data_IF_456294255689
#
_entry.id   IF_456294255689
#
_cell.length_a   1.000
_cell.length_b   1.000
_cell.length_c   1.000
_cell.angle_alpha   90.00
_cell.angle_beta   90.00
_cell.angle_gamma   90.00
#
_symmetry.space_group_name_H-M   'P 1'
#
loop_
_entity.id
_entity.type
_entity.pdbx_description
1 polymer ?
#
# COMPACT_ATOMS: atom_id res chain seq x y z
N UNK A 1 31.73 37.96 2.45
CA UNK A 1 30.71 37.41 1.32
C UNK A 1 30.32 36.54 1.49
N UNK A 2 31.52 35.19 1.27
CA UNK A 2 31.29 33.92 1.19
C UNK A 2 30.56 33.10 2.26
N UNK A 3 31.02 33.80 3.56
CA UNK A 3 30.57 32.81 4.76
C UNK A 3 29.06 32.94 5.05
N UNK A 4 28.55 34.58 4.52
CA UNK A 4 26.88 34.44 4.68
C UNK A 4 25.95 33.88 3.69
N UNK A 5 27.10 33.70 2.41
CA UNK A 5 26.71 32.74 0.92
C UNK A 5 26.49 30.97 1.60
N UNK A 6 27.40 30.76 2.70
CA UNK A 6 27.95 29.23 3.13
C UNK A 6 26.50 29.16 3.78
N UNK A 7 26.09 30.21 5.19
CA UNK A 7 25.32 30.18 5.97
C UNK A 7 23.60 29.97 5.31
N UNK A 8 23.48 30.83 4.75
CA UNK A 8 22.16 30.51 3.96
C UNK A 8 21.97 29.58 2.75
N UNK A 9 23.01 29.02 2.75
CA UNK A 9 23.16 27.53 2.01
C UNK A 9 22.60 26.38 2.82
N UNK A 10 23.56 26.58 4.37
CA UNK A 10 23.18 25.29 5.45
C UNK A 10 22.21 25.57 6.26
N UNK A 11 21.21 27.12 6.03
CA UNK A 11 19.70 27.17 6.32
C UNK A 11 18.79 26.67 5.08
N UNK A 12 18.93 26.96 3.89
CA UNK A 12 18.25 26.46 2.85
C UNK A 12 18.24 24.83 2.79
N UNK A 13 19.28 24.14 2.96
CA UNK A 13 19.65 22.65 2.76
C UNK A 13 18.71 22.54 4.41
N UNK A 14 18.57 23.17 5.46
CA UNK A 14 18.03 22.56 6.31
C UNK A 14 16.28 22.62 6.25
N UNK A 15 15.77 23.50 5.24
CA UNK A 15 14.73 24.33 4.72
C UNK A 15 13.98 22.57 4.07
N UNK A 16 14.57 21.87 3.59
CA UNK A 16 14.13 20.95 2.64
C UNK A 16 13.91 19.80 3.49
N UNK A 17 12.12 18.84 3.65
CA UNK A 17 11.87 18.17 4.34
C UNK A 17 12.77 16.71 3.96
N UNK A 18 13.05 15.54 4.56
CA UNK A 18 14.31 14.56 4.44
C UNK A 18 12.71 13.69 4.64
N UNK A 19 12.66 12.76 3.67
CA UNK A 19 11.42 11.48 3.95
C UNK A 19 12.70 10.62 5.20
N UNK A 20 12.29 10.09 6.09
CA UNK A 20 13.16 9.25 6.92
C UNK A 20 12.16 8.00 6.95
N UNK A 21 11.16 7.36 6.12
CA UNK A 21 10.38 6.47 5.88
C UNK A 21 9.13 6.59 5.02
N UNK A 22 9.31 5.67 4.62
CA UNK A 22 7.94 4.97 3.07
C UNK A 22 7.78 3.67 3.13
N UNK A 23 6.38 3.61 3.19
CA UNK A 23 5.69 2.37 3.23
C UNK A 23 4.61 2.59 2.25
N UNK A 24 4.51 1.82 1.33
CA UNK A 24 2.91 1.53 1.04
C UNK A 24 1.55 0.98 1.86
N UNK A 25 0.47 1.53 1.36
CA UNK A 25 -0.68 1.75 2.45
C UNK A 25 -1.71 0.71 1.30
N UNK A 26 -2.32 -0.48 1.65
CA UNK A 26 -3.57 -0.85 1.14
C UNK A 26 -4.61 0.28 1.22
N UNK A 27 -5.58 0.03 0.11
CA UNK A 27 -6.71 0.18 -0.66
C UNK A 27 -7.89 0.95 0.73
N UNK A 28 -7.76 -0.32 1.41
CA UNK A 28 -8.61 -0.49 2.37
C UNK A 28 -8.39 0.58 4.01
N UNK A 29 -6.72 0.55 4.00
CA UNK A 29 -6.36 1.65 4.81
C UNK A 29 -6.50 3.10 4.49
N UNK A 30 -6.02 2.85 3.27
CA UNK A 30 -5.94 4.34 2.62
C UNK A 30 -7.80 5.03 2.81
N UNK A 31 -8.97 4.27 2.68
CA UNK A 31 -9.85 4.60 2.83
C UNK A 31 -10.08 4.91 4.09
N UNK A 32 -9.98 4.43 5.07
CA UNK A 32 -9.99 4.77 6.52
C UNK A 32 -9.35 6.25 7.01
N UNK A 33 -8.25 6.27 6.52
CA UNK A 33 -7.36 7.57 6.15
C UNK A 33 -7.99 8.81 5.93
N UNK A 34 -8.25 8.60 4.85
CA UNK A 34 -9.02 9.79 4.41
C UNK A 34 -10.51 9.63 4.40
N UNK A 35 -11.35 9.07 5.11
CA UNK A 35 -12.79 9.16 5.86
C UNK A 35 -12.51 10.12 6.95
N UNK A 36 -11.39 9.67 7.78
CA UNK A 36 -11.02 10.40 9.09
C UNK A 36 -10.85 11.62 8.78
N UNK A 37 -9.93 11.92 7.99
CA UNK A 37 -9.72 13.49 7.53
C UNK A 37 -10.66 14.10 6.72
N UNK A 38 -11.70 13.27 5.86
CA UNK A 38 -13.19 14.38 5.94
C UNK A 38 -14.26 14.52 7.18
N UNK A 39 -13.84 14.37 8.15
CA UNK A 39 -14.85 14.44 9.10
C UNK A 39 -14.00 15.42 9.77
N UNK A 40 -13.07 15.32 10.00
CA UNK A 40 -12.18 16.53 11.21
C UNK A 40 -11.78 18.10 10.06
N UNK A 41 -12.09 17.82 8.88
CA UNK A 41 -11.58 19.16 8.31
C UNK A 41 -12.57 19.28 6.85
N UNK A 42 -12.96 20.10 6.53
CA UNK A 42 -13.76 20.56 5.12
C UNK A 42 -12.48 19.95 3.64
N UNK A 43 -12.86 19.05 3.57
CA UNK A 43 -12.34 18.01 2.82
C UNK A 43 -12.33 18.64 1.27
N UNK A 44 -10.98 18.84 0.93
CA UNK A 44 -10.77 18.58 -0.98
C UNK A 44 -11.58 18.24 -1.68
N UNK A 45 -11.92 18.19 -2.80
CA UNK A 45 -12.70 17.59 -4.24
C UNK A 45 -11.92 16.64 -4.23
N UNK A 46 -10.52 16.69 -4.53
CA UNK A 46 -9.49 15.93 -4.77
C UNK A 46 -9.68 14.48 -3.83
N UNK A 47 -9.89 15.24 -2.26
CA UNK A 47 -10.17 13.90 -1.74
C UNK A 47 -11.31 13.01 -1.25
N UNK A 48 -12.66 14.07 -1.44
CA UNK A 48 -13.31 13.57 -2.20
C UNK A 48 -13.68 12.26 -3.29
N UNK A 49 -12.92 12.52 -4.48
CA UNK A 49 -12.96 11.90 -5.63
C UNK A 49 -12.14 10.48 -5.29
N UNK A 50 -11.13 11.11 -4.52
CA UNK A 50 -10.35 9.74 -4.13
C UNK A 50 -11.42 8.80 -3.09
N UNK A 51 -11.90 9.42 -2.30
CA UNK A 51 -12.70 8.33 -1.43
C UNK A 51 -13.97 7.55 -2.39
N UNK A 52 -14.35 7.98 -3.03
CA UNK A 52 -15.18 7.51 -4.01
C UNK A 52 -14.76 6.81 -4.77
N UNK A 53 -13.11 6.44 -4.98
CA UNK A 53 -12.73 5.76 -5.69
C UNK A 53 -12.30 4.18 -4.89
N UNK A 54 -12.17 4.94 -3.86
CA UNK A 54 -11.68 4.02 -2.42
C UNK A 54 -12.62 3.06 -2.21
N UNK A 55 -14.29 3.44 -2.19
CA UNK A 55 -15.75 3.22 -1.81
C UNK A 55 -15.69 2.04 -2.82
N UNK A 56 -15.20 1.91 -3.65
CA UNK A 56 -15.50 0.96 -5.03
C UNK A 56 -14.44 0.14 -5.51
N UNK A 57 -13.26 0.20 -4.74
CA UNK A 57 -12.15 -0.06 -5.28
C UNK A 57 -11.28 -1.13 -4.26
N UNK A 58 -11.70 -0.77 -2.73
CA UNK A 58 -10.83 -1.40 -1.27
C UNK A 58 -11.66 -2.67 -1.62
N UNK A 59 -11.48 -3.91 -1.67
CA UNK A 59 -12.47 -5.32 -1.68
C UNK A 59 -11.82 -6.01 -0.34
N UNK A 60 -10.86 -5.59 0.28
CA UNK A 60 -10.36 -6.14 1.72
C UNK A 60 -11.20 -5.44 2.61
N UNK A 61 -11.26 -6.17 3.81
CA UNK A 61 -11.46 -5.17 5.40
C UNK A 61 -9.77 -4.65 6.27
N UNK A 62 -10.52 -3.37 6.10
CA UNK A 62 -9.19 -3.00 6.53
C UNK A 62 -8.13 -3.68 7.93
N UNK A 63 -9.51 -4.35 8.45
CA UNK A 63 -8.73 -5.14 10.33
C UNK A 63 -7.94 -6.11 10.06
N UNK A 64 -8.12 -7.06 8.67
CA UNK A 64 -7.67 -8.10 8.53
C UNK A 64 -6.55 -8.09 7.79
N UNK A 65 -6.26 -7.33 6.51
CA UNK A 65 -5.30 -6.56 5.81
C UNK A 65 -3.81 -6.41 6.14
N UNK A 66 -3.64 -5.96 7.49
CA UNK A 66 -2.24 -6.15 8.12
C UNK A 66 -1.52 -7.78 8.76
N UNK A 67 -2.76 -8.42 8.48
CA UNK A 67 -2.62 -9.67 9.84
C UNK A 67 -2.49 -10.70 8.27
N UNK A 68 -2.72 -10.58 7.05
CA UNK A 68 -2.54 -10.85 5.80
C UNK A 68 -1.54 -10.63 4.59
N UNK A 69 -0.82 -9.54 5.39
CA UNK A 69 0.30 -8.94 4.27
C UNK A 69 1.48 -9.45 5.33
N UNK A 70 1.71 -9.46 6.24
CA UNK A 70 2.13 -10.17 7.44
C UNK A 70 2.49 -11.51 7.29
N UNK A 71 1.37 -12.32 6.70
CA UNK A 71 1.53 -14.23 6.85
C UNK A 71 2.22 -14.39 4.64
N UNK A 72 1.54 -13.28 4.24
CA UNK A 72 2.19 -13.58 2.70
C UNK A 72 3.74 -13.22 2.57
N UNK A 73 4.06 -12.24 3.57
CA UNK A 73 5.69 -11.66 4.12
C UNK A 73 6.66 -13.04 4.67
N UNK A 74 5.89 -13.71 5.30
CA UNK A 74 6.63 -14.63 6.21
C UNK A 74 6.68 -15.71 5.64
N UNK A 75 5.57 -16.17 4.76
CA UNK A 75 5.61 -17.50 3.78
C UNK A 75 6.55 -17.59 2.42
N UNK A 76 6.50 -16.28 1.69
CA UNK A 76 6.43 -16.24 0.40
C UNK A 76 8.09 -15.10 0.48
N UNK A 77 8.48 -14.73 1.15
CA UNK A 77 9.34 -13.58 1.55
C UNK A 77 9.47 -12.44 0.05
N UNK A 78 7.86 -11.79 0.12
CA UNK A 78 7.50 -11.26 -0.73
C UNK A 78 8.17 -9.85 -0.59
N UNK A 79 8.01 -8.66 -1.25
CA UNK A 79 8.04 -7.56 -0.80
C UNK A 79 6.59 -6.83 -0.23
N UNK A 80 7.12 -5.73 0.44
CA UNK A 80 5.65 -4.76 0.90
C UNK A 80 4.84 -4.44 -0.22
N UNK A 81 5.53 -4.12 -1.32
CA UNK A 81 4.92 -3.58 -2.69
C UNK A 81 4.28 -4.80 -2.89
N UNK A 82 4.77 -5.90 -3.63
CA UNK A 82 3.67 -6.90 -3.89
C UNK A 82 2.87 -7.16 -3.01
N UNK A 83 3.03 -7.41 -1.65
CA UNK A 83 1.57 -7.55 -0.36
C UNK A 83 0.73 -6.76 -0.92
N UNK A 84 0.82 -5.55 -0.81
CA UNK A 84 -0.08 -4.60 -0.83
C UNK A 84 -0.93 -4.64 -2.63
N UNK A 85 0.00 -4.94 -3.10
CA UNK A 85 -0.77 -5.08 -4.85
C UNK A 85 -1.98 -6.49 -4.64
N UNK A 86 -1.10 -7.73 -3.95
CA UNK A 86 -1.99 -9.17 -4.03
C UNK A 86 -3.12 -8.40 -3.19
N UNK A 87 -3.51 -7.79 -2.35
CA UNK A 87 -4.81 -7.56 -1.64
C UNK A 87 -5.29 -6.58 -2.43
N UNK A 88 -5.01 -5.59 -2.58
CA UNK A 88 -5.71 -4.30 -3.85
C UNK A 88 -5.83 -5.17 -4.84
N UNK A 89 -5.76 -5.88 -5.33
CA UNK A 89 -5.95 -6.50 -6.60
C UNK A 89 -6.78 -8.05 -6.07
N UNK A 90 -6.97 -8.44 -4.82
CA UNK A 90 -7.89 -9.62 -5.12
C UNK A 90 -7.42 -10.73 -5.51
N UNK A 91 -6.42 -11.72 -5.87
CA UNK A 91 -6.41 -12.19 -7.35
C UNK A 91 -7.30 -13.56 -6.86
N UNK A 92 -8.34 -14.23 -8.13
CA UNK A 92 -8.73 -15.25 -7.97
C UNK A 92 -7.97 -16.43 -8.92
N UNK A 93 -6.75 -16.23 -9.96
CA UNK A 93 -7.05 -17.35 -10.62
C UNK A 93 -5.17 -17.08 -10.58
N UNK A 94 -4.38 -18.67 -10.22
CA UNK A 94 -3.51 -18.36 -10.60
C UNK A 94 -2.69 -17.16 -11.65
N UNK A 95 -2.90 -17.21 -12.58
CA UNK A 95 -2.59 -16.67 -13.73
C UNK A 95 -2.65 -14.83 -13.53
N UNK A 96 -3.36 -14.15 -12.49
CA UNK A 96 -3.16 -13.01 -12.34
C UNK A 96 -2.35 -12.64 -10.95
N UNK A 97 -2.17 -13.91 -9.99
CA UNK A 97 -0.91 -13.84 -9.08
C UNK A 97 0.03 -14.01 -10.48
N UNK A 98 0.53 -14.33 -10.97
CA UNK A 98 1.95 -14.61 -11.91
C UNK A 98 1.86 -13.14 -12.20
N UNK A 99 0.85 -12.67 -13.04
CA UNK A 99 1.28 -10.98 -13.32
C UNK A 99 1.09 -10.15 -12.61
N UNK A 100 0.47 -10.30 -10.66
CA UNK A 100 1.48 -9.40 -9.99
C UNK A 100 2.94 -9.44 -9.79
N UNK A 101 3.18 -10.71 -9.38
CA UNK A 101 4.26 -11.34 -9.21
C UNK A 101 5.43 -11.06 -10.05
N UNK A 102 5.01 -10.66 -11.50
CA UNK A 102 6.08 -10.53 -12.86
C UNK A 102 6.79 -9.29 -12.73
N UNK A 103 6.27 -8.51 -11.73
CA UNK A 103 7.26 -7.12 -11.68
C UNK A 103 7.87 -7.45 -10.96
N UNK A 104 8.24 -8.28 -9.93
CA UNK A 104 10.09 -8.61 -9.58
C UNK A 104 10.11 -9.74 -9.81
N UNK A 105 11.30 -9.91 -9.67
CA UNK A 105 12.28 -11.49 -9.46
C UNK A 105 11.94 -12.54 -8.99
N UNK A 106 10.37 -12.70 -8.76
CA UNK A 106 9.87 -13.92 -7.38
C UNK A 106 9.29 -15.09 -8.30
N UNK A 107 9.71 -16.42 -8.01
CA UNK A 107 9.29 -17.49 -8.58
C UNK A 107 9.20 -18.50 -7.49
N UNK A 108 7.69 -18.80 -7.67
CA UNK A 108 7.24 -19.64 -6.67
C UNK A 108 6.31 -20.75 -7.78
N UNK A 109 6.33 -21.69 -6.74
CA UNK A 109 5.43 -22.95 -7.25
C UNK A 109 4.14 -22.98 -7.55
N UNK A 110 2.82 -23.91 -8.15
CA UNK A 110 1.66 -23.86 -8.80
C UNK A 110 1.25 -23.89 -7.42
N UNK A 111 1.75 -24.50 -5.88
CA UNK A 111 1.11 -24.97 -5.09
C UNK A 111 1.27 -23.42 -4.64
N UNK A 112 2.21 -22.97 -4.50
CA UNK A 112 2.56 -21.72 -3.48
C UNK A 112 1.51 -20.62 -4.09
N UNK A 113 1.32 -20.73 -5.35
CA UNK A 113 0.75 -19.48 -6.25
C UNK A 113 -1.16 -20.07 -5.53
N UNK A 114 -1.40 -21.23 -5.43
CA UNK A 114 -3.22 -21.38 -5.06
C UNK A 114 -3.15 -20.76 -3.48
N UNK A 115 -1.71 -21.37 -2.85
CA UNK A 115 -1.68 -20.77 -1.43
C UNK A 115 -1.88 -19.26 -1.20
N UNK A 116 -1.19 -18.87 -2.25
CA UNK A 116 -1.45 -17.17 -1.70
C UNK A 116 -2.85 -16.95 -2.31
N UNK A 117 -3.33 -17.31 -3.39
CA UNK A 117 -5.13 -17.20 -3.39
C UNK A 117 -5.97 -17.46 -2.65
N UNK A 118 -5.88 -18.19 -1.58
CA UNK A 118 -6.09 -18.85 -0.12
C UNK A 118 -6.17 -18.00 0.82
N UNK A 119 -4.88 -17.34 0.83
CA UNK A 119 -4.24 -16.70 1.79
C UNK A 119 -5.38 -15.23 1.81
N UNK A 120 -5.14 -14.69 0.33
CA UNK A 120 -5.96 -13.36 0.58
C UNK A 120 -7.32 -13.25 -0.04
N UNK A 121 -8.19 -14.89 -0.12
CA UNK A 121 -9.34 -14.63 0.25
C UNK A 121 -9.76 -14.27 1.43
N UNK A 122 -9.31 -14.52 2.56
CA UNK A 122 -9.96 -14.45 3.59
C UNK A 122 -9.94 -12.67 4.43
N UNK A 123 -9.97 -11.78 3.27
CA UNK A 123 -9.27 -10.48 3.50
C UNK A 123 -10.97 -10.03 3.29
N UNK A 124 -12.18 -10.62 2.61
CA UNK A 124 -13.26 -10.04 2.73
C UNK A 124 -14.11 -10.43 3.96
N UNK A 125 -14.21 -10.00 4.37
CA UNK A 125 -15.48 -10.41 5.93
C UNK A 125 -17.09 -10.61 5.57
N UNK A 126 -17.11 -11.89 5.49
CA UNK A 126 -18.84 -12.21 5.31
C UNK A 126 -19.57 -11.13 5.37
#
# INVERSE_FOLDING_TARGET
MLVAHSLTLMEWESMVKKVLSSKPLPLSKVKEVIKKRLEEEEGLDIQRTTLSYLERFAKCDSELVDEIIKELKEKFALSNELCVMLVNVLPQTPEEVRTILASEEVTLTSEEIEEIIKIVSKCIKE
#
